data_IF_953945551274
#
_entry.id   IF_953945551274
#
_cell.length_a   1.000
_cell.length_b   1.000
_cell.length_c   1.000
_cell.angle_alpha   90.00
_cell.angle_beta   90.00
_cell.angle_gamma   90.00
#
_symmetry.space_group_name_H-M   'P 1'
#
loop_
_entity.id
_entity.type
_entity.pdbx_description
1 polymer ?
#
# COMPACT_ATOMS: atom_id res chain seq x y z
N UNK A 1 -33.51 -0.41 9.77
CA UNK A 1 -31.74 -1.21 9.29
C UNK A 1 -31.14 -0.02 9.53
N UNK A 2 -30.10 -0.07 10.93
CA UNK A 2 -29.17 1.31 11.09
C UNK A 2 -28.34 1.17 10.33
N UNK A 3 -28.08 2.36 9.19
CA UNK A 3 -26.79 2.53 8.47
C UNK A 3 -25.57 1.94 9.35
N UNK A 4 -24.67 1.19 9.41
CA UNK A 4 -23.39 1.29 10.04
C UNK A 4 -22.35 1.63 9.69
N UNK A 5 -22.39 1.95 8.37
CA UNK A 5 -21.33 2.47 7.35
C UNK A 5 -21.62 4.14 7.23
N UNK A 6 -22.83 4.81 8.26
CA UNK A 6 -22.54 6.34 8.15
C UNK A 6 -21.57 6.81 8.53
N UNK A 7 -21.02 6.27 9.46
CA UNK A 7 -20.09 7.29 10.80
C UNK A 7 -18.86 7.37 9.10
N UNK A 8 -18.47 5.92 8.90
CA UNK A 8 -17.30 6.42 7.75
C UNK A 8 -17.54 6.59 6.82
N UNK A 9 -18.31 7.18 6.41
CA UNK A 9 -18.78 8.26 5.21
C UNK A 9 -18.75 9.33 5.69
N UNK A 10 -19.48 9.48 6.69
CA UNK A 10 -19.24 11.23 7.39
C UNK A 10 -17.56 11.26 7.46
N UNK A 11 -16.62 11.16 8.38
CA UNK A 11 -15.46 10.91 8.45
C UNK A 11 -14.84 10.88 6.72
N UNK A 12 -14.93 10.28 6.20
CA UNK A 12 -14.34 9.90 5.01
C UNK A 12 -14.72 11.54 3.79
N UNK A 13 -16.08 12.04 4.18
CA UNK A 13 -16.32 13.15 3.83
C UNK A 13 -15.88 14.63 4.17
N UNK A 14 -15.64 14.40 5.70
CA UNK A 14 -14.93 15.36 6.20
C UNK A 14 -13.28 15.75 6.18
N UNK A 15 -12.51 14.36 5.53
CA UNK A 15 -11.38 13.74 5.76
C UNK A 15 -11.00 14.65 3.81
N UNK A 16 -12.53 14.40 3.41
CA UNK A 16 -11.87 14.56 1.50
C UNK A 16 -12.25 16.29 1.69
N UNK A 17 -13.00 16.86 2.12
CA UNK A 17 -13.39 18.20 2.72
C UNK A 17 -11.97 18.79 2.89
N UNK A 18 -11.17 18.65 3.82
CA UNK A 18 -10.11 18.89 4.49
C UNK A 18 -8.69 18.92 3.73
N UNK A 19 -8.66 17.48 2.70
CA UNK A 19 -7.77 17.81 1.93
C UNK A 19 -7.77 18.66 0.43
N UNK A 20 -9.26 18.90 0.32
CA UNK A 20 -9.77 19.34 -0.74
C UNK A 20 -9.17 20.62 -0.24
N UNK A 21 -9.72 21.49 0.76
CA UNK A 21 -9.02 22.61 0.94
C UNK A 21 -7.73 22.76 0.98
N UNK A 22 -7.12 21.73 1.38
CA UNK A 22 -5.66 21.86 1.56
C UNK A 22 -4.70 21.98 0.43
N UNK A 23 -5.27 21.19 -0.54
CA UNK A 23 -4.77 21.73 -2.12
C UNK A 23 -5.48 22.92 -2.65
N UNK A 24 -6.52 23.82 -2.43
CA UNK A 24 -6.91 24.53 -2.31
C UNK A 24 -5.90 25.57 -1.75
N UNK A 25 -5.08 25.75 -0.29
CA UNK A 25 -4.38 26.07 0.18
C UNK A 25 -2.79 25.84 -0.38
N UNK A 26 -2.44 24.69 -0.77
CA UNK A 26 -1.01 24.18 -0.84
C UNK A 26 -1.30 22.75 0.34
N UNK A 27 -0.98 21.63 -0.11
CA UNK A 27 -1.16 20.73 1.37
C UNK A 27 0.04 20.39 2.23
N UNK A 28 -0.85 20.93 3.24
CA UNK A 28 -0.24 20.76 4.79
C UNK A 28 0.32 19.32 5.11
N UNK A 29 1.76 19.41 4.50
CA UNK A 29 2.38 17.92 4.64
C UNK A 29 2.41 17.54 6.36
N UNK A 30 1.89 18.26 6.87
CA UNK A 30 2.17 17.77 8.54
C UNK A 30 0.67 16.72 8.80
N UNK A 31 -0.79 17.03 7.83
CA UNK A 31 -1.52 16.46 7.85
C UNK A 31 -1.63 14.90 7.39
N UNK A 32 -0.54 15.16 6.52
CA UNK A 32 -0.23 13.74 5.66
C UNK A 32 0.72 12.83 6.32
N UNK A 33 0.81 11.67 5.57
CA UNK A 33 1.35 10.54 6.22
C UNK A 33 2.91 10.90 6.21
N UNK A 34 3.67 10.61 7.50
CA UNK A 34 4.84 10.88 7.27
C UNK A 34 5.81 10.57 6.12
N UNK A 35 7.09 10.59 5.37
CA UNK A 35 7.77 10.56 4.59
C UNK A 35 8.23 8.82 4.56
N UNK A 36 8.55 8.06 5.65
CA UNK A 36 9.09 7.14 5.10
C UNK A 36 7.20 6.27 4.91
N UNK A 37 6.38 6.58 5.54
CA UNK A 37 4.67 5.97 5.28
C UNK A 37 4.39 6.28 4.30
N UNK A 38 4.22 7.49 3.31
CA UNK A 38 3.99 7.99 2.08
C UNK A 38 5.27 6.56 1.22
N UNK A 39 6.08 6.60 1.49
CA UNK A 39 7.17 5.76 0.47
C UNK A 39 6.45 4.39 1.03
N UNK A 40 6.47 3.79 1.93
CA UNK A 40 5.61 2.30 1.94
C UNK A 40 4.74 2.17 1.58
N UNK A 41 3.32 3.16 1.40
CA UNK A 41 1.92 3.08 0.50
C UNK A 41 2.44 3.00 -1.13
N UNK A 42 3.07 3.67 -1.29
CA UNK A 42 3.40 3.73 -2.93
C UNK A 42 4.16 2.46 -3.09
N UNK A 43 4.99 2.02 -2.44
CA UNK A 43 5.93 0.87 -2.84
C UNK A 43 5.06 -0.55 -2.57
N UNK A 44 3.66 -0.49 -1.78
CA UNK A 44 2.39 -1.61 -1.74
C UNK A 44 1.72 -1.87 -3.02
N UNK A 45 1.32 -0.48 -3.36
CA UNK A 45 0.81 -0.30 -4.68
C UNK A 45 1.70 -0.91 -5.71
N UNK A 46 2.97 -0.35 -5.91
CA UNK A 46 3.30 -0.70 -7.01
C UNK A 46 3.58 -2.34 -7.41
N UNK A 47 3.58 -2.94 -5.87
CA UNK A 47 3.35 -4.75 -6.04
C UNK A 47 1.75 -4.53 -6.71
N UNK A 48 0.99 -4.11 -6.22
CA UNK A 48 -0.22 -4.44 -6.77
C UNK A 48 0.08 -4.30 -8.13
N UNK A 49 0.59 -3.18 -8.61
CA UNK A 49 0.12 -2.67 -10.56
C UNK A 49 0.91 -4.16 -11.10
N UNK A 50 2.03 -4.46 -10.30
CA UNK A 50 2.79 -5.47 -10.87
C UNK A 50 2.02 -6.37 -10.95
N UNK A 51 1.33 -7.26 -10.03
CA UNK A 51 0.14 -8.26 -9.83
C UNK A 51 -0.66 -8.39 -11.27
N UNK A 52 -1.51 -7.04 -11.12
CA UNK A 52 -2.39 -6.83 -11.99
C UNK A 52 -2.01 -7.08 -13.39
N UNK A 53 -0.57 -6.42 -13.84
CA UNK A 53 -0.06 -7.14 -14.76
C UNK A 53 0.82 -8.24 -15.10
N UNK A 54 0.38 -8.92 -14.68
CA UNK A 54 0.95 -10.47 -14.57
C UNK A 54 2.03 -10.88 -13.56
N UNK A 55 3.13 -10.11 -12.96
CA UNK A 55 4.53 -10.71 -12.48
C UNK A 55 4.04 -11.62 -11.46
N UNK A 56 5.02 -12.31 -11.45
CA UNK A 56 4.93 -13.50 -10.71
C UNK A 56 5.99 -13.18 -9.04
N UNK A 57 5.31 -13.96 -8.53
CA UNK A 57 6.27 -13.08 -6.94
C UNK A 57 7.43 -13.43 -7.21
N UNK A 58 8.45 -13.91 -7.94
CA UNK A 58 9.98 -14.30 -7.86
C UNK A 58 10.04 -12.56 -8.82
N UNK A 59 9.66 -12.49 -9.95
CA UNK A 59 9.79 -10.83 -10.47
C UNK A 59 9.49 -10.02 -10.23
N UNK A 60 8.28 -9.79 -8.79
CA UNK A 60 8.08 -8.88 -7.89
C UNK A 60 9.18 -8.49 -7.06
N UNK A 61 9.84 -9.76 -6.63
CA UNK A 61 10.96 -9.68 -5.52
C UNK A 61 12.04 -8.72 -6.23
N UNK A 62 12.37 -9.11 -7.07
CA UNK A 62 13.61 -8.59 -7.90
C UNK A 62 13.88 -7.67 -8.44
N UNK A 63 12.54 -7.34 -8.94
CA UNK A 63 12.32 -5.56 -9.28
C UNK A 63 11.78 -4.87 -8.14
N UNK A 64 11.12 -5.21 -7.54
CA UNK A 64 10.63 -4.08 -6.36
C UNK A 64 10.83 -3.84 -5.33
N UNK A 65 11.72 -5.45 -4.40
CA UNK A 65 11.54 -5.84 -3.15
C UNK A 65 13.33 -5.25 -2.97
N UNK A 66 13.93 -6.15 -3.67
CA UNK A 66 15.12 -6.45 -3.45
C UNK A 66 15.85 -6.19 -4.84
N UNK A 67 15.84 -5.09 -5.46
CA UNK A 67 15.93 -4.86 -7.05
C UNK A 67 17.96 -5.00 -6.73
N UNK A 68 18.76 -4.62 -5.66
CA UNK A 68 20.04 -5.12 -5.61
C UNK A 68 20.61 -6.42 -5.33
N UNK A 69 19.62 -7.39 -5.02
CA UNK A 69 20.19 -8.79 -4.57
C UNK A 69 20.60 -9.49 -5.90
N UNK A 70 20.95 -10.20 -6.02
CA UNK A 70 21.02 -11.53 -6.80
C UNK A 70 19.97 -12.34 -7.62
N UNK A 71 18.82 -12.34 -8.46
CA UNK A 71 17.86 -13.32 -8.60
C UNK A 71 18.21 -14.65 -8.39
N UNK A 72 17.45 -15.45 -7.24
CA UNK A 72 17.72 -16.16 -6.76
C UNK A 72 16.65 -17.67 -7.38
N UNK A 73 17.36 -18.93 -7.73
CA UNK A 73 16.65 -19.92 -8.56
C UNK A 73 16.19 -20.95 -7.78
N UNK A 74 15.33 -22.09 -8.60
CA UNK A 74 14.89 -23.17 -8.10
C UNK A 74 14.68 -23.40 -6.79
N UNK A 75 15.28 -24.11 -6.33
CA UNK A 75 15.11 -24.90 -4.57
C UNK A 75 15.64 -23.83 -3.85
N UNK A 76 17.22 -22.97 -4.20
CA UNK A 76 17.23 -21.46 -3.53
C UNK A 76 16.14 -20.71 -3.20
N UNK A 77 15.47 -19.88 -4.34
CA UNK A 77 14.52 -19.38 -4.33
C UNK A 77 13.07 -20.08 -3.34
N UNK A 78 12.97 -21.20 -3.45
CA UNK A 78 11.81 -21.62 -2.57
C UNK A 78 11.75 -21.19 -1.60
N UNK A 79 13.37 -22.10 -1.32
CA UNK A 79 13.65 -21.67 0.33
C UNK A 79 13.76 -20.52 0.78
N UNK A 80 14.24 -19.24 0.25
CA UNK A 80 14.59 -17.82 0.51
C UNK A 80 13.80 -17.08 1.73
N UNK A 81 14.60 -16.29 2.18
CA UNK A 81 13.90 -15.39 3.05
C UNK A 81 13.09 -14.44 2.45
N UNK A 82 13.91 -13.64 1.18
CA UNK A 82 13.24 -13.05 -0.43
C UNK A 82 11.65 -13.32 -0.81
N UNK A 83 11.59 -15.10 -0.58
CA UNK A 83 10.38 -15.11 -1.20
C UNK A 83 9.49 -15.02 0.09
N UNK A 84 9.44 -15.51 1.49
CA UNK A 84 8.71 -15.28 2.30
C UNK A 84 8.31 -13.82 3.02
N UNK A 85 9.57 -12.80 2.73
CA UNK A 85 9.28 -11.04 2.59
C UNK A 85 8.46 -10.94 1.45
N UNK A 86 8.50 -11.16 0.42
CA UNK A 86 7.91 -10.79 -1.12
C UNK A 86 6.27 -11.53 -0.49
N UNK A 87 5.73 -12.77 -0.21
CA UNK A 87 4.79 -12.84 -0.33
C UNK A 87 3.84 -12.19 1.06
N UNK A 88 4.50 -11.98 2.03
CA UNK A 88 3.84 -11.21 2.96
C UNK A 88 3.50 -9.61 2.53
N UNK A 89 4.36 -9.00 1.76
CA UNK A 89 4.16 -7.13 1.07
C UNK A 89 3.42 -7.76 0.05
N UNK A 90 3.37 -9.02 -0.84
CA UNK A 90 1.78 -9.14 -1.47
C UNK A 90 0.51 -9.12 -0.61
N UNK A 91 0.63 -9.80 0.32
CA UNK A 91 -0.67 -10.09 1.37
C UNK A 91 -1.20 -8.38 1.66
N UNK A 92 0.18 -7.81 2.02
CA UNK A 92 -0.17 -6.47 3.38
C UNK A 92 -0.61 -5.63 2.04
N UNK A 93 -0.25 -5.68 0.38
CA UNK A 93 -0.84 -5.18 -0.78
C UNK A 93 -2.10 -5.17 -0.93
N UNK A 94 -2.38 -6.35 -1.10
CA UNK A 94 -4.22 -7.03 -1.33
C UNK A 94 -4.60 -6.36 -0.20
N UNK A 95 -4.61 -6.76 1.28
CA UNK A 95 -5.43 -5.78 2.36
C UNK A 95 -5.29 -4.37 2.29
N UNK A 96 -4.32 -3.49 1.81
CA UNK A 96 -4.43 -2.45 1.52
C UNK A 96 -5.49 -1.79 0.78
N UNK A 97 -5.23 -2.54 -0.86
CA UNK A 97 -6.25 -2.33 -2.04
C UNK A 97 -7.76 -2.65 -1.18
N UNK A 98 -8.12 -3.71 -1.10
CA UNK A 98 -9.14 -4.60 -0.76
C UNK A 98 -10.14 -3.65 0.57
N UNK A 99 -10.33 -2.65 0.71
CA UNK A 99 -10.49 -1.41 1.55
C UNK A 99 -9.94 -1.61 2.84
N UNK A 100 -8.77 -1.87 3.11
CA UNK A 100 -7.74 -1.53 4.32
C UNK A 100 -7.23 -0.30 3.69
N UNK A 101 -7.22 0.89 2.89
CA UNK A 101 -6.86 2.37 2.84
C UNK A 101 -7.65 2.69 3.50
N UNK A 102 -9.26 2.46 3.81
CA UNK A 102 -9.89 3.06 4.64
C UNK A 102 -9.40 3.57 5.83
N UNK A 103 -8.21 2.89 6.94
CA UNK A 103 -7.93 3.17 7.89
C UNK A 103 -6.89 3.96 7.68
N UNK A 104 -6.37 4.74 6.38
CA UNK A 104 -5.60 6.00 6.26
C UNK A 104 -6.66 7.10 6.39
N UNK A 105 -7.73 7.00 6.31
CA UNK A 105 -8.48 8.46 6.56
C UNK A 105 -9.32 8.30 7.35
N UNK A 106 -8.70 7.32 8.33
CA UNK A 106 -9.55 7.59 10.16
C UNK A 106 -8.58 8.04 11.05
N UNK A 107 -7.29 8.23 10.85
CA UNK A 107 -6.46 8.40 11.32
C UNK A 107 -5.64 9.77 11.41
N UNK A 108 -5.56 10.46 12.36
CA UNK A 108 -5.43 11.89 13.06
C UNK A 108 -3.79 11.86 12.81
#
# INVERSE_FOLDING_TARGET
>A
MRDRSAPERLSAALHFERMADNLSHGPDRAAGPTGYRRGRLIHLLAICDGLEAGAGTRDLAFALVFPHHRPLAGATWKGSGERRHTLRLIAEARRLVDGGFRKLLLHK
#
